data_IF_532148634795
#
_entry.id   IF_532148634795
#
_cell.length_a   1.000
_cell.length_b   1.000
_cell.length_c   1.000
_cell.angle_alpha   90.00
_cell.angle_beta   90.00
_cell.angle_gamma   90.00
#
_symmetry.space_group_name_H-M   'P 1'
#
loop_
_entity.id
_entity.type
_entity.pdbx_description
1 polymer ?
#
# COMPACT_ATOMS: atom_id res chain seq x y z
N UNK A 1 -14.43 -26.23 -25.99
CA UNK A 1 -14.70 -25.54 -23.95
C UNK A 1 -13.87 -27.09 -23.59
N UNK A 2 -12.80 -26.80 -23.72
CA UNK A 2 -11.39 -27.64 -22.44
C UNK A 2 -11.42 -26.83 -21.33
N UNK A 3 -12.54 -26.48 -20.74
CA UNK A 3 -11.43 -25.40 -19.23
C UNK A 3 -12.15 -26.34 -17.90
N UNK A 4 -11.70 -27.87 -18.14
CA UNK A 4 -11.53 -28.43 -16.68
C UNK A 4 -9.97 -28.30 -16.66
N UNK A 5 -9.48 -28.78 -15.52
CA UNK A 5 -8.36 -28.21 -14.95
C UNK A 5 -7.63 -30.25 -15.58
N UNK A 6 -6.54 -30.12 -15.72
CA UNK A 6 -5.86 -31.45 -16.57
C UNK A 6 -5.49 -32.51 -15.07
N UNK A 7 -5.84 -31.52 -13.82
CA UNK A 7 -5.71 -32.25 -12.70
C UNK A 7 -7.21 -32.76 -12.12
N UNK A 8 -7.66 -34.09 -11.74
CA UNK A 8 -8.80 -34.79 -12.20
C UNK A 8 -9.22 -34.49 -10.35
N UNK A 9 -8.38 -34.31 -9.15
CA UNK A 9 -8.98 -33.99 -8.13
C UNK A 9 -8.85 -32.31 -7.72
N UNK A 10 -9.47 -32.11 -6.96
CA UNK A 10 -9.53 -30.76 -6.54
C UNK A 10 -8.64 -30.24 -5.37
N UNK A 11 -7.36 -31.24 -5.39
CA UNK A 11 -6.30 -30.94 -4.59
C UNK A 11 -5.28 -30.84 -4.78
N UNK A 12 -4.87 -31.24 -5.82
CA UNK A 12 -3.84 -30.23 -6.65
C UNK A 12 -3.75 -28.89 -6.76
N UNK A 13 -2.31 -28.25 -6.42
CA UNK A 13 -2.47 -27.39 -6.12
C UNK A 13 -0.97 -26.46 -7.25
N UNK A 14 -1.50 -25.67 -7.99
CA UNK A 14 0.07 -25.39 -8.47
C UNK A 14 1.43 -24.96 -7.45
N UNK A 15 2.51 -25.47 -7.55
CA UNK A 15 3.71 -25.09 -7.05
C UNK A 15 4.06 -24.58 -8.02
N UNK A 16 4.64 -23.05 -7.07
CA UNK A 16 5.13 -22.13 -8.18
C UNK A 16 6.40 -21.65 -7.13
N UNK A 17 7.48 -21.00 -8.25
CA UNK A 17 8.34 -20.46 -7.44
C UNK A 17 8.72 -19.23 -8.13
N UNK A 18 9.32 -17.65 -7.65
CA UNK A 18 9.34 -16.44 -8.00
C UNK A 18 10.47 -15.84 -7.57
N UNK A 19 11.45 -15.46 -8.73
CA UNK A 19 12.90 -14.88 -8.53
C UNK A 19 12.44 -13.17 -8.75
N UNK A 20 13.20 -12.29 -7.51
CA UNK A 20 12.96 -11.63 -8.20
C UNK A 20 15.19 -10.74 -8.73
N UNK A 21 15.34 -10.34 -9.54
CA UNK A 21 16.27 -9.59 -9.92
C UNK A 21 16.32 -8.38 -10.10
N UNK A 22 17.28 -7.21 -9.66
CA UNK A 22 17.67 -5.92 -9.59
C UNK A 22 17.87 -5.78 -10.82
N UNK A 23 17.31 -4.93 -11.85
CA UNK A 23 17.82 -4.34 -13.25
C UNK A 23 18.85 -4.14 -13.55
N UNK A 24 19.97 -4.07 -12.88
CA UNK A 24 21.42 -3.71 -12.69
C UNK A 24 22.19 -4.74 -12.69
N UNK A 25 21.59 -6.00 -11.91
CA UNK A 25 22.41 -7.28 -11.93
C UNK A 25 21.86 -8.20 -13.15
N UNK A 26 20.50 -7.97 -13.44
CA UNK A 26 20.54 -9.02 -15.02
C UNK A 26 21.21 -8.01 -16.16
N UNK A 27 21.57 -7.17 -16.08
CA UNK A 27 22.13 -6.32 -17.64
C UNK A 27 23.45 -6.93 -17.30
N UNK A 28 24.35 -6.80 -16.14
CA UNK A 28 25.73 -7.39 -15.95
C UNK A 28 25.12 -8.93 -16.20
N UNK A 29 24.50 -9.95 -16.11
CA UNK A 29 24.63 -11.24 -15.85
C UNK A 29 23.39 -12.13 -17.06
N UNK A 30 22.87 -11.38 -17.91
CA UNK A 30 22.48 -11.87 -18.84
C UNK A 30 22.00 -13.35 -19.17
N UNK A 31 23.10 -13.56 -19.93
CA UNK A 31 23.91 -14.60 -19.90
C UNK A 31 23.79 -16.24 -19.60
N UNK A 32 24.07 -16.08 -17.90
CA UNK A 32 24.19 -16.54 -16.96
C UNK A 32 22.53 -16.69 -16.19
N UNK A 33 21.63 -15.90 -16.29
CA UNK A 33 20.44 -15.79 -15.64
C UNK A 33 19.45 -16.65 -16.99
N UNK A 34 19.65 -16.66 -18.61
CA UNK A 34 18.88 -17.39 -19.69
C UNK A 34 19.58 -18.56 -19.57
N UNK A 35 20.81 -19.03 -19.13
CA UNK A 35 21.16 -20.45 -18.96
C UNK A 35 20.35 -20.93 -17.40
N UNK A 36 20.62 -20.58 -16.86
CA UNK A 36 19.83 -21.15 -14.95
C UNK A 36 18.21 -20.94 -15.75
N UNK A 37 17.43 -19.94 -16.26
CA UNK A 37 16.47 -20.31 -16.52
C UNK A 37 16.44 -21.16 -17.43
N UNK A 38 16.58 -21.65 -18.54
CA UNK A 38 16.37 -22.79 -19.85
C UNK A 38 16.98 -24.58 -18.95
N UNK A 39 17.82 -24.24 -18.20
CA UNK A 39 18.66 -25.71 -17.40
C UNK A 39 17.47 -25.59 -16.17
N UNK A 40 16.99 -24.83 -15.61
CA UNK A 40 16.06 -25.37 -14.59
C UNK A 40 14.46 -25.55 -15.60
N UNK A 41 14.35 -25.23 -16.89
CA UNK A 41 12.99 -25.61 -17.50
C UNK A 41 13.27 -27.12 -17.97
N UNK A 42 14.74 -27.28 -18.58
CA UNK A 42 15.26 -28.46 -18.70
C UNK A 42 14.85 -29.88 -17.39
N UNK A 43 14.99 -29.16 -16.02
CA UNK A 43 15.14 -30.28 -15.09
C UNK A 43 13.34 -30.28 -14.60
N UNK A 44 12.70 -29.17 -14.55
CA UNK A 44 11.80 -29.10 -13.65
C UNK A 44 10.62 -29.23 -14.75
N UNK A 45 10.76 -29.41 -15.86
CA UNK A 45 9.25 -29.30 -16.91
C UNK A 45 8.50 -28.51 -16.15
N UNK A 46 8.48 -27.31 -16.35
CA UNK A 46 6.90 -26.37 -15.23
C UNK A 46 6.13 -26.87 -16.94
N UNK A 47 4.84 -26.38 -16.14
CA UNK A 47 3.70 -26.09 -17.15
C UNK A 47 3.68 -24.89 -17.89
N UNK A 48 4.43 -23.68 -16.70
CA UNK A 48 4.38 -22.56 -17.39
C UNK A 48 5.86 -21.84 -16.69
N UNK A 49 5.87 -20.98 -17.98
CA UNK A 49 6.97 -20.32 -17.17
C UNK A 49 6.95 -18.51 -18.02
N UNK A 50 6.89 -17.43 -16.77
CA UNK A 50 7.12 -16.36 -16.97
C UNK A 50 8.25 -15.27 -16.89
N UNK A 51 8.87 -14.36 -17.72
CA UNK A 51 9.71 -13.12 -17.38
C UNK A 51 9.43 -11.62 -17.84
N UNK A 52 10.19 -11.03 -17.35
CA UNK A 52 9.24 -9.55 -17.42
C UNK A 52 9.69 -8.56 -16.59
N UNK A 53 9.34 -7.20 -16.78
CA UNK A 53 9.57 -6.57 -15.26
C UNK A 53 8.06 -6.37 -14.39
N UNK A 54 8.32 -6.65 -12.94
CA UNK A 54 7.26 -6.86 -12.23
C UNK A 54 7.46 -6.34 -11.01
N UNK A 55 6.58 -5.46 -10.24
CA UNK A 55 7.25 -5.18 -8.65
C UNK A 55 7.43 -5.94 -7.69
N UNK A 56 8.99 -5.93 -7.19
CA UNK A 56 9.27 -6.69 -6.52
C UNK A 56 8.61 -7.03 -5.33
N UNK A 57 8.13 -8.29 -4.95
CA UNK A 57 7.43 -8.75 -3.59
C UNK A 57 8.37 -8.03 -2.05
N UNK A 58 7.98 -7.56 -1.55
CA UNK A 58 8.47 -7.27 0.10
C UNK A 58 8.41 -8.34 0.54
N UNK A 59 9.17 -9.30 1.74
CA UNK A 59 9.79 -9.83 2.35
C UNK A 59 8.65 -9.70 2.88
N UNK A 60 7.95 -8.88 4.08
CA UNK A 60 6.47 -9.25 4.78
C UNK A 60 5.44 -8.82 4.15
N UNK A 61 4.77 -9.70 4.38
CA UNK A 61 3.34 -10.24 3.68
C UNK A 61 2.18 -9.01 3.46
N UNK A 62 2.41 -8.43 4.67
CA UNK A 62 1.21 -7.52 4.48
C UNK A 62 1.55 -5.62 3.49
N UNK A 63 2.42 -5.91 2.95
CA UNK A 63 3.15 -4.55 2.16
C UNK A 63 2.49 -4.90 0.34
N UNK A 64 2.08 -6.56 0.42
CA UNK A 64 1.36 -7.04 -0.66
C UNK A 64 0.11 -5.78 -1.42
N UNK A 65 -0.57 -5.60 -0.13
CA UNK A 65 -1.63 -4.33 -0.39
C UNK A 65 -1.28 -3.34 -1.16
N UNK A 66 -0.23 -2.83 -0.91
CA UNK A 66 0.18 -1.35 -1.66
C UNK A 66 0.89 -1.55 -2.91
N UNK A 67 1.50 -2.84 -2.90
CA UNK A 67 2.13 -3.31 -4.19
C UNK A 67 1.02 -3.71 -5.40
N UNK A 68 -0.41 -4.06 -5.08
CA UNK A 68 -1.08 -4.24 -5.81
C UNK A 68 -1.93 -2.57 -6.38
N UNK A 69 -2.23 -1.63 -5.18
CA UNK A 69 -2.04 -0.70 -5.73
C UNK A 69 -1.06 0.03 -7.20
N UNK A 70 0.29 -0.09 -6.64
CA UNK A 70 1.16 0.50 -7.50
C UNK A 70 1.40 -0.21 -8.94
N UNK A 71 0.27 -1.49 -8.62
CA UNK A 71 0.94 -1.77 -10.11
C UNK A 71 -0.69 -1.72 -10.89
N UNK A 72 -2.12 -1.91 -10.52
CA UNK A 72 -3.09 -1.19 -11.42
C UNK A 72 -2.71 0.51 -10.81
N UNK A 73 -2.08 1.04 -10.69
CA UNK A 73 -2.15 2.63 -10.67
C UNK A 73 -1.39 2.62 -12.61
N UNK A 74 0.16 1.85 -12.43
CA UNK A 74 1.21 1.88 -13.35
C UNK A 74 0.61 1.05 -14.93
N UNK A 75 -0.41 0.37 -14.61
CA UNK A 75 -1.33 -0.04 -16.00
C UNK A 75 -1.79 0.70 -17.01
N UNK A 76 -2.24 2.16 -16.80
CA UNK A 76 -2.42 2.88 -17.64
C UNK A 76 -1.51 3.68 -18.57
N UNK A 77 -0.20 3.36 -17.76
CA UNK A 77 1.02 3.61 -18.54
C UNK A 77 2.20 2.42 -19.09
N UNK A 78 2.02 2.02 -18.53
CA UNK A 78 2.95 0.76 -19.21
C UNK A 78 2.52 -0.42 -19.42
N UNK A 79 2.73 -0.95 -20.43
CA UNK A 79 1.72 -2.07 -21.42
C UNK A 79 2.54 -3.68 -20.59
N UNK A 80 3.82 -3.23 -20.45
CA UNK A 80 5.22 -4.30 -20.61
C UNK A 80 5.13 -4.52 -18.81
N UNK A 81 4.14 -4.04 -18.26
CA UNK A 81 4.30 -4.55 -16.41
C UNK A 81 3.61 -6.27 -16.91
N UNK A 82 4.34 -6.75 -16.17
CA UNK A 82 4.10 -8.54 -15.50
C UNK A 82 3.75 -8.45 -13.98
N UNK A 83 2.24 -7.78 -14.43
CA UNK A 83 1.15 -7.91 -13.32
C UNK A 83 0.68 -9.75 -12.83
N UNK A 84 1.48 -10.00 -11.84
CA UNK A 84 0.94 -10.76 -11.43
C UNK A 84 0.36 -10.95 -9.50
N UNK A 85 -0.41 -12.10 -9.37
CA UNK A 85 -0.84 -12.21 -8.18
C UNK A 85 -0.70 -13.74 -8.13
N UNK A 86 0.26 -14.81 -7.42
CA UNK A 86 1.07 -15.79 -7.55
C UNK A 86 -0.38 -16.42 -6.22
N UNK A 87 -0.54 -15.94 -4.96
CA UNK A 87 -1.82 -16.77 -4.34
C UNK A 87 -2.86 -16.58 -5.19
N UNK A 88 -3.37 -15.84 -5.83
CA UNK A 88 -4.98 -15.74 -6.64
C UNK A 88 -4.94 -16.55 -7.35
N UNK A 89 -3.61 -16.86 -8.28
CA UNK A 89 -3.08 -17.37 -9.83
C UNK A 89 -3.01 -18.49 -9.76
N UNK A 90 -2.30 -18.94 -8.59
CA UNK A 90 -1.89 -20.37 -8.11
C UNK A 90 -2.92 -21.75 -7.62
N UNK A 91 -4.38 -21.04 -7.06
CA UNK A 91 -5.47 -21.83 -7.26
C UNK A 91 -6.39 -22.40 -8.63
N UNK A 92 -7.20 -23.59 -8.27
CA UNK A 92 -7.96 -23.94 -9.41
C UNK A 92 -8.88 -23.11 -9.18
N UNK A 93 -9.70 -22.69 -10.20
CA UNK A 93 -9.51 -23.05 -11.82
C UNK A 93 -8.19 -21.60 -12.23
N UNK A 94 -7.83 -21.15 -11.62
CA UNK A 94 -6.89 -20.13 -12.45
C UNK A 94 -5.96 -20.33 -13.49
N UNK A 95 -4.47 -20.64 -13.06
CA UNK A 95 -3.43 -21.03 -14.05
C UNK A 95 -3.46 -22.40 -14.24
N UNK A 96 -3.87 -23.11 -13.52
CA UNK A 96 -4.67 -24.52 -13.95
C UNK A 96 -5.22 -24.55 -15.13
N UNK A 97 -6.31 -23.91 -15.64
CA UNK A 97 -7.08 -23.93 -16.72
C UNK A 97 -6.55 -23.04 -18.23
N UNK A 98 -5.36 -21.68 -17.72
CA UNK A 98 -5.35 -21.28 -18.69
C UNK A 98 -4.05 -20.61 -18.79
N UNK A 99 -3.53 -19.33 -19.43
CA UNK A 99 -2.13 -18.93 -19.59
C UNK A 99 -2.48 -17.67 -19.36
N UNK A 100 -1.66 -16.91 -18.47
CA UNK A 100 -1.35 -14.83 -18.41
C UNK A 100 -0.83 -14.48 -20.13
N UNK A 101 -1.38 -13.61 -20.10
CA UNK A 101 -0.51 -13.16 -21.40
C UNK A 101 1.06 -12.39 -20.83
N UNK A 102 1.82 -12.60 -21.67
CA UNK A 102 4.07 -12.37 -21.30
C UNK A 102 3.75 -11.47 -22.44
N UNK A 103 4.63 -10.47 -21.32
CA UNK A 103 5.50 -9.26 -21.38
C UNK A 103 6.66 -9.59 -22.33
N UNK A 104 7.41 -10.39 -21.92
CA UNK A 104 9.28 -10.61 -22.51
C UNK A 104 9.05 -12.03 -23.06
N UNK A 105 9.32 -12.53 -21.52
CA UNK A 105 9.95 -14.32 -21.78
C UNK A 105 9.13 -14.82 -21.48
N UNK A 106 9.11 -15.98 -22.22
CA UNK A 106 7.94 -16.84 -21.98
C UNK A 106 8.17 -18.60 -22.25
N UNK A 107 7.91 -19.51 -21.27
CA UNK A 107 7.71 -20.80 -22.13
C UNK A 107 6.05 -21.68 -21.98
N UNK A 108 6.68 -21.42 -23.58
CA UNK A 108 5.10 -22.20 -24.03
C UNK A 108 5.31 -24.09 -24.02
N UNK A 109 4.92 -24.51 -22.59
CA UNK A 109 5.02 -26.03 -22.89
C UNK A 109 4.48 -26.61 -23.70
N UNK A 110 4.42 -27.95 -23.74
CA UNK A 110 3.56 -28.78 -24.99
C UNK A 110 2.06 -29.32 -24.56
N UNK A 111 1.89 -29.43 -23.10
CA UNK A 111 1.01 -29.49 -22.53
C UNK A 111 0.14 -27.65 -22.82
N UNK A 112 0.40 -26.49 -22.98
CA UNK A 112 -0.52 -25.77 -23.60
C UNK A 112 -0.40 -25.70 -24.94
N UNK A 113 0.87 -26.12 -25.69
CA UNK A 113 1.14 -26.00 -27.11
C UNK A 113 -0.45 -26.59 -27.81
N UNK A 114 -0.36 -27.68 -27.44
CA UNK A 114 -1.22 -28.79 -27.94
C UNK A 114 -2.75 -28.51 -27.71
N UNK A 115 -3.23 -27.75 -26.81
CA UNK A 115 -4.27 -27.33 -27.04
C UNK A 115 -4.66 -26.08 -28.36
N UNK A 116 -3.67 -25.58 -28.55
CA UNK A 116 -3.42 -24.35 -29.90
C UNK A 116 -3.68 -25.40 -31.11
N UNK A 117 -3.38 -26.36 -31.43
CA UNK A 117 -3.31 -27.38 -32.21
C UNK A 117 -2.19 -26.99 -33.13
N UNK A 118 -1.07 -26.52 -33.11
CA UNK A 118 -0.33 -26.01 -33.17
C UNK A 118 1.12 -26.84 -33.34
N UNK A 119 1.69 -27.44 -34.38
CA UNK A 119 3.44 -27.90 -33.86
C UNK A 119 4.42 -26.82 -33.16
N UNK A 120 5.36 -27.22 -32.96
CA UNK A 120 6.62 -26.63 -32.69
C UNK A 120 6.96 -25.31 -33.29
N UNK A 121 6.81 -26.31 -35.06
CA UNK A 121 7.16 -26.04 -36.06
C UNK A 121 6.32 -24.63 -36.45
N UNK A 122 5.27 -25.01 -36.29
CA UNK A 122 3.84 -23.48 -36.69
C UNK A 122 4.22 -22.35 -35.88
N UNK A 123 4.05 -22.64 -34.75
CA UNK A 123 4.27 -21.64 -33.52
C UNK A 123 5.94 -21.39 -34.16
N UNK A 124 7.16 -21.59 -34.02
CA UNK A 124 8.23 -21.22 -34.74
C UNK A 124 7.81 -20.02 -36.29
N UNK A 125 6.98 -20.67 -37.38
CA UNK A 125 6.89 -20.18 -38.44
C UNK A 125 5.64 -18.99 -38.13
N UNK A 126 4.65 -18.62 -37.05
CA UNK A 126 4.35 -17.61 -36.86
C UNK A 126 4.43 -16.65 -36.08
N UNK A 127 5.75 -16.90 -35.15
CA UNK A 127 6.71 -15.90 -34.63
C UNK A 127 7.74 -15.53 -35.48
N UNK A 128 7.88 -15.85 -36.81
CA UNK A 128 8.95 -15.45 -38.08
C UNK A 128 9.07 -14.06 -37.75
N UNK A 129 9.82 -13.54 -36.51
CA UNK A 129 10.29 -12.29 -36.42
C UNK A 129 11.27 -11.92 -36.13
N UNK A 130 12.86 -11.41 -36.76
CA UNK A 130 14.13 -11.45 -36.24
C UNK A 130 14.35 -11.05 -35.01
N UNK A 131 13.48 -10.36 -34.37
CA UNK A 131 13.70 -9.91 -32.76
C UNK A 131 13.31 -10.70 -31.83
N UNK A 132 12.46 -11.68 -32.29
CA UNK A 132 11.85 -12.92 -32.09
C UNK A 132 12.85 -13.96 -31.34
N UNK A 133 13.19 -14.74 -30.48
CA UNK A 133 13.77 -15.95 -30.28
C UNK A 133 13.29 -17.11 -29.66
N UNK A 134 13.47 -18.28 -30.45
CA UNK A 134 12.91 -19.07 -29.94
C UNK A 134 13.59 -20.71 -29.87
N UNK A 135 14.00 -20.46 -28.62
CA UNK A 135 14.76 -22.03 -28.18
C UNK A 135 13.83 -23.04 -27.76
N UNK A 136 13.60 -24.19 -28.93
CA UNK A 136 13.33 -25.18 -28.49
C UNK A 136 13.61 -26.37 -27.74
N UNK A 137 12.92 -26.44 -26.38
CA UNK A 137 13.50 -27.73 -25.47
C UNK A 137 12.63 -29.14 -25.61
N UNK A 138 13.27 -30.23 -24.48
CA UNK A 138 12.31 -31.19 -24.49
C UNK A 138 11.03 -31.37 -24.52
N UNK A 139 10.54 -30.14 -23.72
CA UNK A 139 9.35 -30.11 -23.04
C UNK A 139 8.87 -28.54 -23.48
N UNK A 140 8.99 -28.32 -24.37
CA UNK A 140 8.13 -26.96 -24.72
C UNK A 140 9.40 -26.39 -25.74
N UNK A 141 8.42 -24.81 -25.87
CA UNK A 141 9.39 -24.08 -26.44
C UNK A 141 9.93 -22.80 -25.08
N UNK A 142 11.05 -21.92 -25.18
CA UNK A 142 11.34 -21.17 -24.42
C UNK A 142 10.89 -19.71 -25.43
N UNK A 143 10.47 -18.59 -25.44
CA UNK A 143 10.62 -17.52 -26.54
C UNK A 143 10.63 -15.92 -25.93
N UNK A 144 12.05 -15.51 -26.61
CA UNK A 144 12.13 -14.12 -25.80
C UNK A 144 11.60 -13.02 -27.03
N UNK A 145 10.71 -12.04 -26.28
CA UNK A 145 10.25 -10.78 -27.15
C UNK A 145 11.49 -9.61 -27.62
N UNK A 146 12.13 -9.71 -28.01
CA UNK A 146 13.30 -8.75 -28.24
C UNK A 146 14.80 -9.34 -27.57
N UNK A 147 15.65 -8.63 -27.49
CA UNK A 147 16.51 -8.61 -26.74
C UNK A 147 16.93 -8.27 -25.06
N UNK A 148 15.58 -7.88 -24.64
CA UNK A 148 15.68 -7.33 -23.29
C UNK A 148 14.15 -7.55 -22.89
N UNK A 149 13.21 -7.38 -21.75
CA UNK A 149 12.37 -6.96 -21.33
C UNK A 149 12.18 -5.26 -21.37
N UNK A 150 10.75 -4.69 -21.96
CA UNK A 150 10.36 -3.48 -21.61
C UNK A 150 9.23 -3.42 -21.29
N UNK A 151 9.17 -1.87 -20.28
CA UNK A 151 7.81 -1.51 -19.86
C UNK A 151 7.07 -1.29 -21.14
N UNK A 152 7.03 -1.06 -22.37
CA UNK A 152 6.16 -0.59 -23.31
C UNK A 152 5.26 0.63 -23.21
N UNK A 153 5.85 1.94 -22.40
CA UNK A 153 5.11 2.65 -22.58
C UNK A 153 4.17 3.02 -23.67
N UNK A 154 2.94 3.42 -23.06
CA UNK A 154 1.30 3.22 -23.74
C UNK A 154 1.69 4.92 -24.35
N UNK A 155 2.55 5.82 -24.30
CA UNK A 155 2.36 6.89 -25.23
C UNK A 155 3.31 6.62 -26.94
N UNK A 156 3.85 5.04 -26.36
CA UNK A 156 4.46 4.76 -28.17
C UNK A 156 3.72 4.15 -28.25
N UNK A 157 2.47 3.76 -28.44
CA UNK A 157 1.57 3.00 -28.67
C UNK A 157 1.42 1.20 -28.42
N UNK A 158 0.61 0.36 -29.29
CA UNK A 158 0.32 -0.37 -28.34
C UNK A 158 2.12 -1.14 -28.95
N UNK A 159 2.57 -2.49 -28.81
CA UNK A 159 3.89 -3.17 -28.82
C UNK A 159 3.74 -3.88 -29.32
N UNK A 160 4.31 -4.02 -30.78
CA UNK A 160 3.75 -5.13 -31.74
C UNK A 160 4.35 -6.79 -31.42
N UNK A 161 5.79 -6.79 -30.90
CA UNK A 161 5.80 -8.16 -30.76
C UNK A 161 4.79 -8.63 -29.50
N UNK A 162 4.67 -7.99 -28.11
CA UNK A 162 3.22 -8.71 -27.82
C UNK A 162 2.17 -9.28 -28.61
N UNK A 163 1.93 -8.44 -28.83
CA UNK A 163 0.66 -8.39 -29.69
C UNK A 163 0.87 -9.85 -30.90
N UNK A 164 1.87 -9.95 -31.53
CA UNK A 164 2.41 -10.59 -32.54
C UNK A 164 1.91 -12.57 -31.74
N UNK A 165 2.74 -12.09 -30.09
CA UNK A 165 2.51 -13.50 -29.47
C UNK A 165 1.26 -13.81 -28.69
N UNK A 166 0.68 -12.23 -28.70
CA UNK A 166 -1.01 -12.71 -28.02
C UNK A 166 -1.83 -13.41 -29.05
N UNK A 167 -1.49 -13.01 -30.69
CA UNK A 167 -2.36 -13.84 -31.49
C UNK A 167 -2.34 -15.34 -31.80
N UNK A 168 -0.98 -16.05 -31.42
CA UNK A 168 -0.90 -16.86 -31.10
C UNK A 168 -1.19 -17.68 -29.90
N UNK A 169 -1.14 -17.10 -28.96
CA UNK A 169 -1.62 -17.68 -27.25
C UNK A 169 -3.03 -17.02 -26.75
N UNK A 170 -3.81 -16.39 -27.65
CA UNK A 170 -5.41 -15.75 -26.90
C UNK A 170 -6.23 -17.05 -26.72
N UNK A 171 -5.77 -18.60 -27.44
CA UNK A 171 -7.38 -19.35 -27.57
C UNK A 171 -6.66 -20.15 -26.25
N UNK A 172 -5.85 -20.02 -25.63
CA UNK A 172 -5.56 -20.64 -24.27
C UNK A 172 -5.37 -19.56 -23.11
N UNK A 173 -5.27 -18.14 -23.52
CA UNK A 173 -5.29 -17.39 -22.03
C UNK A 173 -6.69 -17.78 -20.96
N UNK A 174 -6.59 -17.90 -20.13
CA UNK A 174 -7.46 -18.13 -19.14
C UNK A 174 -8.54 -16.55 -18.97
N UNK A 175 -9.52 -16.95 -19.56
CA UNK A 175 -10.67 -15.38 -19.42
C UNK A 175 -11.40 -14.92 -18.18
N UNK A 176 -10.61 -15.45 -17.66
CA UNK A 176 -11.48 -14.92 -15.90
C UNK A 176 -10.51 -15.39 -14.87
N UNK A 177 -8.98 -14.35 -14.86
CA UNK A 177 -7.89 -14.94 -14.33
C UNK A 177 -8.09 -13.54 -13.66
N UNK A 178 -8.11 -14.11 -12.07
CA UNK A 178 -8.34 -13.13 -10.91
C UNK A 178 -7.05 -11.95 -10.91
N UNK A 179 -7.07 -10.79 -11.03
CA UNK A 179 -5.57 -9.83 -10.74
C UNK A 179 -6.49 -8.81 -9.51
N UNK A 180 -7.75 -9.29 -9.04
CA UNK A 180 -8.14 -8.95 -7.23
C UNK A 180 -7.18 -9.43 -6.55
N UNK A 181 -6.55 -8.35 -5.82
CA UNK A 181 -5.47 -8.77 -4.55
C UNK A 181 -5.74 -8.32 -3.28
N UNK A 182 -5.01 -8.15 -2.11
CA UNK A 182 -5.45 -8.21 -1.32
C UNK A 182 -6.89 -7.29 -0.81
N UNK A 183 -8.20 -6.82 -0.66
CA UNK A 183 -9.23 -6.71 -0.09
C UNK A 183 -8.74 -5.13 -0.15
N UNK A 184 -9.59 -4.39 -0.41
CA UNK A 184 -9.80 -2.62 0.12
C UNK A 184 -10.64 -2.40 1.47
N UNK A 185 -9.63 -1.83 2.16
CA UNK A 185 -10.60 -1.38 4.02
C UNK A 185 -11.48 -0.46 3.59
N UNK A 186 -12.01 -0.57 4.43
CA UNK A 186 -13.17 0.95 4.23
C UNK A 186 -12.62 2.26 4.27
N UNK A 187 -13.19 3.26 3.35
CA UNK A 187 -12.22 4.16 3.14
C UNK A 187 -10.21 4.10 2.37
N UNK A 188 -10.34 3.07 2.17
CA UNK A 188 -9.16 3.10 1.27
C UNK A 188 -9.47 4.18 -0.21
N UNK A 189 -8.26 5.25 -0.47
CA UNK A 189 -8.45 5.95 -1.64
C UNK A 189 -7.89 5.66 -2.68
N UNK A 190 -7.56 4.38 -2.42
CA UNK A 190 -6.39 3.74 -4.00
C UNK A 190 -6.96 2.76 -4.93
N UNK A 191 -6.68 3.13 -6.08
CA UNK A 191 -7.41 2.24 -6.85
C UNK A 191 -6.86 0.87 -7.30
N UNK A 192 -7.73 0.35 -7.04
CA UNK A 192 -7.25 -1.53 -7.19
C UNK A 192 -7.84 -2.24 -8.74
N UNK A 193 -7.32 -3.49 -8.96
CA UNK A 193 -7.65 -3.86 -10.75
C UNK A 193 -9.12 -4.64 -9.67
N UNK A 194 -10.22 -4.27 -10.47
CA UNK A 194 -11.53 -4.62 -10.60
C UNK A 194 -11.91 -5.94 -11.57
N UNK A 195 -12.59 -6.37 -11.16
CA UNK A 195 -12.84 -7.66 -12.73
C UNK A 195 -12.97 -7.20 -13.75
N UNK A 196 -13.52 -6.11 -14.33
CA UNK A 196 -13.74 -5.39 -15.70
C UNK A 196 -11.99 -5.02 -16.25
N UNK A 197 -11.61 -3.92 -15.12
CA UNK A 197 -10.17 -3.93 -15.35
C UNK A 197 -9.29 -5.02 -15.90
N UNK A 198 -9.24 -6.04 -14.85
CA UNK A 198 -8.61 -7.48 -14.46
C UNK A 198 -8.96 -8.06 -16.16
N UNK A 199 -10.18 -7.83 -16.66
CA UNK A 199 -9.81 -8.72 -18.11
C UNK A 199 -9.77 -7.78 -19.31
N UNK A 200 -9.53 -6.10 -19.15
CA UNK A 200 -9.19 -5.44 -20.08
C UNK A 200 -7.50 -5.43 -20.25
N UNK A 201 -7.42 -5.52 -18.98
CA UNK A 201 -5.45 -5.56 -18.67
C UNK A 201 -5.19 -7.13 -19.55
N UNK A 202 -5.48 -8.11 -18.86
CA UNK A 202 -5.68 -9.46 -19.55
C UNK A 202 -5.48 -9.59 -20.81
N UNK A 203 -6.50 -8.66 -21.72
CA UNK A 203 -6.91 -8.66 -23.06
C UNK A 203 -5.97 -7.45 -23.97
N UNK A 204 -5.37 -6.27 -23.26
CA UNK A 204 -4.85 -5.32 -23.77
C UNK A 204 -3.83 -5.35 -24.71
N UNK A 205 -3.31 -6.99 -25.42
CA UNK A 205 -2.50 -7.06 -26.57
C UNK A 205 -3.73 -7.48 -27.84
N UNK A 206 -5.43 -7.54 -27.67
CA UNK A 206 -5.74 -8.19 -28.41
C UNK A 206 -6.14 -6.78 -29.22
N UNK A 207 -6.46 -7.48 -30.12
CA UNK A 207 -6.33 -6.50 -32.34
C UNK A 207 -7.58 -5.33 -31.55
N UNK A 208 -8.78 -5.88 -30.98
CA UNK A 208 -10.30 -5.09 -30.49
C UNK A 208 -9.74 -4.81 -29.18
N UNK A 209 -8.75 -4.17 -28.21
CA UNK A 209 -8.02 -4.21 -26.97
C UNK A 209 -8.82 -2.05 -26.80
N UNK A 210 -9.06 -1.95 -26.23
CA UNK A 210 -9.66 -0.60 -25.30
C UNK A 210 -8.74 0.24 -24.19
N UNK A 211 -7.80 -0.58 -23.69
CA UNK A 211 -6.89 -0.72 -22.80
C UNK A 211 -5.71 -0.02 -22.97
N UNK A 212 -4.92 1.12 -22.82
CA UNK A 212 -6.10 2.14 -21.62
C UNK A 212 -6.81 2.44 -22.93
N UNK A 213 -7.73 3.66 -22.79
CA UNK A 213 -8.56 4.12 -23.42
C UNK A 213 -7.94 4.78 -24.84
N UNK A 214 -8.56 4.45 -26.13
CA UNK A 214 -7.98 5.35 -27.42
C UNK A 214 -6.92 6.46 -27.26
N UNK A 215 -7.37 7.26 -26.89
CA UNK A 215 -7.26 8.55 -26.42
C UNK A 215 -6.17 8.61 -25.80
N UNK A 216 -5.85 7.87 -24.84
CA UNK A 216 -4.68 8.39 -23.79
C UNK A 216 -3.53 7.17 -24.52
N UNK A 217 -3.90 6.47 -25.68
CA UNK A 217 -2.70 5.80 -26.23
C UNK A 217 -2.00 6.97 -27.49
N UNK A 218 -0.70 7.07 -27.26
CA UNK A 218 -0.01 7.77 -28.37
C UNK A 218 0.22 9.28 -27.65
N UNK A 219 -0.51 10.27 -26.52
CA UNK A 219 -0.46 11.08 -26.39
C UNK A 219 1.01 11.06 -25.44
N UNK A 220 1.87 11.68 -25.93
CA UNK A 220 3.10 12.14 -24.86
C UNK A 220 2.79 12.97 -24.06
N UNK A 221 2.70 13.12 -22.29
CA UNK A 221 2.50 13.96 -21.83
C UNK A 221 3.68 15.01 -22.08
N UNK A 222 2.87 16.98 -22.25
CA UNK A 222 3.03 18.09 -22.66
C UNK A 222 3.75 18.25 -24.29
N UNK A 223 2.69 17.70 -25.13
CA UNK A 223 2.67 18.54 -26.83
C UNK A 223 2.02 19.94 -27.06
N UNK A 224 2.40 20.77 -27.66
CA UNK A 224 2.16 22.09 -27.00
C UNK A 224 0.85 22.88 -27.52
N UNK A 225 0.54 23.14 -26.34
CA UNK A 225 -0.52 24.31 -26.25
C UNK A 225 -1.63 24.14 -24.38
N UNK A 226 -1.21 22.62 -23.68
CA UNK A 226 -1.29 22.51 -22.48
C UNK A 226 -0.25 22.86 -21.81
N UNK A 227 -0.25 23.33 -20.79
CA UNK A 227 0.77 23.44 -19.86
C UNK A 227 1.48 22.30 -19.59
N UNK A 228 2.67 21.86 -19.69
CA UNK A 228 3.12 20.96 -19.26
C UNK A 228 3.10 20.96 -17.55
N UNK A 229 2.34 20.45 -16.70
CA UNK A 229 2.25 20.78 -15.47
C UNK A 229 3.59 19.62 -14.94
N UNK A 230 4.65 20.41 -15.03
CA UNK A 230 5.72 18.59 -14.82
C UNK A 230 5.33 18.47 -13.46
N UNK A 231 4.96 17.51 -13.67
CA UNK A 231 4.94 16.60 -12.31
C UNK A 231 6.15 17.20 -10.98
N UNK A 232 4.79 17.90 -10.17
CA UNK A 232 6.13 18.76 -9.02
C UNK A 232 6.92 17.61 -8.45
N UNK A 233 7.99 17.75 -8.41
CA UNK A 233 8.97 16.65 -7.76
C UNK A 233 8.37 16.23 -6.45
N UNK A 234 7.92 15.44 -5.70
CA UNK A 234 7.20 14.65 -4.27
C UNK A 234 8.46 13.96 -3.94
N UNK A 235 9.52 14.24 -4.12
CA UNK A 235 10.93 13.96 -3.03
C UNK A 235 12.41 14.53 -3.80
N UNK A 236 13.35 14.51 -3.02
CA UNK A 236 14.31 15.12 -3.19
C UNK A 236 15.61 14.06 -2.43
N UNK A 237 16.46 13.56 -2.74
CA UNK A 237 17.89 13.35 -1.89
C UNK A 237 18.96 14.35 -1.57
N UNK A 238 18.83 13.88 -0.49
CA UNK A 238 20.06 14.98 0.16
C UNK A 238 20.66 15.69 -0.39
N UNK A 239 21.25 16.79 -0.12
CA UNK A 239 21.98 17.45 -1.38
C UNK A 239 22.09 18.28 -2.75
N UNK A 240 20.47 18.01 -3.03
CA UNK A 240 19.83 18.05 -4.39
C UNK A 240 19.11 19.22 -4.13
N UNK A 241 18.85 20.36 -4.69
CA UNK A 241 17.90 21.54 -4.40
C UNK A 241 16.84 20.93 -4.95
N UNK A 242 15.82 22.05 -4.12
CA UNK A 242 14.09 21.88 -3.11
C UNK A 242 13.42 22.48 -4.85
N UNK A 243 12.84 21.45 -5.13
CA UNK A 243 12.39 22.18 -7.00
C UNK A 243 11.47 23.03 -6.47
N UNK A 244 10.48 23.02 -5.75
CA UNK A 244 9.11 23.89 -5.29
C UNK A 244 9.43 24.23 -3.72
N UNK A 245 8.83 25.70 -3.54
CA UNK A 245 8.58 26.29 -2.12
C UNK A 245 7.72 25.41 -1.66
N UNK A 246 7.31 25.07 -0.25
CA UNK A 246 6.33 24.35 0.38
C UNK A 246 6.62 23.87 1.68
N UNK A 247 6.21 22.76 2.39
CA UNK A 247 6.54 22.06 3.91
C UNK A 247 6.76 20.78 2.74
N UNK A 248 8.14 20.06 3.44
CA UNK A 248 8.64 19.00 2.68
C UNK A 248 8.99 18.12 4.63
N UNK A 249 9.19 17.14 4.59
CA UNK A 249 9.44 16.30 5.76
C UNK A 249 10.31 15.20 5.20
N UNK A 250 10.68 14.47 6.42
CA UNK A 250 11.72 13.09 6.19
C UNK A 250 11.86 12.08 7.24
N UNK A 251 11.33 10.49 7.00
CA UNK A 251 11.08 9.59 7.61
C UNK A 251 12.37 9.54 8.47
N UNK A 252 13.08 9.70 8.30
CA UNK A 252 15.10 9.93 8.55
C UNK A 252 14.72 10.64 10.56
N UNK A 253 13.93 11.34 10.61
CA UNK A 253 13.74 11.99 12.23
C UNK A 253 12.20 12.56 12.21
N UNK A 254 11.57 11.93 13.20
CA UNK A 254 10.63 12.52 14.12
C UNK A 254 10.58 13.86 14.03
N UNK A 255 9.30 14.71 13.51
CA UNK A 255 9.06 16.10 13.16
C UNK A 255 10.36 16.49 12.45
N UNK A 256 10.19 15.54 11.82
CA UNK A 256 11.17 16.65 10.25
C UNK A 256 10.42 17.79 9.44
N UNK A 257 9.03 18.24 9.61
CA UNK A 257 8.38 18.39 8.83
C UNK A 257 8.55 20.57 8.46
N UNK A 258 9.35 20.61 7.61
CA UNK A 258 9.59 22.08 7.73
C UNK A 258 9.17 22.87 6.42
N UNK A 259 9.46 24.12 5.96
CA UNK A 259 8.81 24.54 4.97
C UNK A 259 10.70 24.68 4.43
N UNK A 260 10.62 24.90 3.15
CA UNK A 260 11.51 24.87 2.28
C UNK A 260 11.35 26.44 1.18
N UNK A 261 12.27 26.80 0.89
CA UNK A 261 12.23 27.67 -0.62
C UNK A 261 12.41 27.01 -1.88
N UNK A 262 11.90 27.01 -3.08
CA UNK A 262 12.82 26.77 -4.08
C UNK A 262 14.10 27.04 -4.54
N UNK A 263 15.16 26.01 -4.79
CA UNK A 263 16.45 26.35 -4.87
C UNK A 263 17.27 26.06 -3.52
N UNK A 264 16.60 25.74 -2.74
CA UNK A 264 17.36 25.60 -1.34
C UNK A 264 17.85 24.30 -1.80
N UNK A 265 19.02 23.96 -0.26
CA UNK A 265 19.57 22.22 -0.33
C UNK A 265 18.78 21.43 0.06
N UNK A 266 18.37 20.16 -0.30
CA UNK A 266 18.04 19.31 0.97
C UNK A 266 19.14 19.07 1.87
N UNK A 267 18.93 19.28 3.09
CA UNK A 267 19.84 19.10 4.12
C UNK A 267 20.05 17.45 4.68
N UNK A 268 20.83 17.02 5.49
CA UNK A 268 21.23 16.01 6.02
C UNK A 268 20.71 15.87 7.15
N UNK A 269 19.86 14.71 7.91
CA UNK A 269 19.90 14.59 9.37
C UNK A 269 20.18 14.12 10.29
N UNK A 270 21.62 13.43 9.37
CA UNK A 270 22.45 12.63 10.22
C UNK A 270 23.81 12.57 9.47
N UNK A 271 24.97 12.58 10.26
CA UNK A 271 26.52 12.30 9.24
C UNK A 271 26.77 10.72 9.40
N UNK A 272 25.96 10.64 10.13
CA UNK A 272 26.19 8.91 10.53
C UNK A 272 25.50 8.12 9.21
N UNK A 273 26.65 7.69 8.07
CA UNK A 273 26.42 7.03 6.60
C UNK A 273 25.50 5.58 6.77
N UNK A 274 25.40 5.17 8.48
CA UNK A 274 24.61 3.91 8.72
C UNK A 274 23.38 3.73 8.44
N UNK A 275 22.53 4.68 7.91
CA UNK A 275 20.55 4.44 7.70
C UNK A 275 20.37 4.50 7.00
N UNK A 276 21.14 4.91 5.64
CA UNK A 276 20.75 4.66 3.95
C UNK A 276 20.41 6.27 3.66
N UNK A 277 20.03 6.42 2.83
CA UNK A 277 20.36 7.43 1.83
C UNK A 277 18.93 8.36 2.81
N UNK A 278 19.03 9.69 3.00
CA UNK A 278 17.66 10.60 3.37
C UNK A 278 17.02 11.12 2.20
N UNK A 279 15.86 10.80 2.44
CA UNK A 279 14.96 11.47 0.97
C UNK A 279 14.01 12.53 1.93
N UNK A 280 13.63 13.54 1.21
CA UNK A 280 13.03 14.82 1.59
C UNK A 280 11.71 14.50 0.81
N UNK A 281 10.50 14.29 1.22
CA UNK A 281 9.11 14.40 0.59
C UNK A 281 8.26 15.45 1.06
N UNK A 282 7.81 16.10 -0.44
CA UNK A 282 6.57 17.19 -0.02
C UNK A 282 5.88 16.48 0.21
N UNK A 283 5.15 16.99 1.67
CA UNK A 283 4.26 16.80 2.37
C UNK A 283 2.60 17.45 1.61
N UNK A 284 1.96 16.49 1.73
CA UNK A 284 0.46 16.28 1.04
C UNK A 284 -0.35 17.51 1.61
N UNK A 285 0.06 18.12 2.87
CA UNK A 285 -0.14 19.65 3.69
C UNK A 285 0.62 20.26 3.51
N UNK A 286 0.15 21.06 2.99
CA UNK A 286 0.70 22.76 2.79
C UNK A 286 0.88 23.70 3.70
N UNK A 287 -0.28 23.50 4.81
CA UNK A 287 -0.45 24.62 5.84
C UNK A 287 0.56 24.71 6.49
N UNK A 288 0.79 26.12 6.50
CA UNK A 288 1.85 26.36 8.49
C UNK A 288 1.33 25.41 9.12
N UNK A 289 2.06 24.70 10.38
CA UNK A 289 1.68 24.44 11.27
C UNK A 289 1.35 25.09 12.22
N UNK A 290 -0.54 24.86 12.32
CA UNK A 290 -1.23 25.53 13.47
C UNK A 290 -0.71 25.69 14.97
N UNK A 291 0.00 27.09 15.58
CA UNK A 291 0.49 26.85 16.44
C UNK A 291 -0.24 26.29 17.65
N UNK A 292 0.91 25.55 18.26
CA UNK A 292 0.31 24.30 19.49
C UNK A 292 -0.32 25.28 20.14
N UNK A 293 -2.06 24.35 20.60
CA UNK A 293 -2.92 25.47 21.72
C UNK A 293 -1.98 25.84 22.73
N UNK A 294 -2.44 26.81 24.07
CA UNK A 294 -1.98 26.73 24.87
C UNK A 294 -1.79 25.88 25.68
N UNK A 295 -0.58 25.66 26.39
CA UNK A 295 -1.24 24.36 27.49
C UNK A 295 -1.47 25.06 29.27
N UNK A 296 -1.69 26.55 29.03
CA UNK A 296 -2.41 26.93 30.22
C UNK A 296 -3.44 27.95 29.98
N UNK A 297 -4.11 27.59 30.93
CA UNK A 297 -5.67 28.50 30.77
C UNK A 297 -6.60 28.71 32.15
N UNK A 298 -7.11 29.78 32.55
CA UNK A 298 -7.39 30.05 34.23
C UNK A 298 -8.97 29.35 33.73
N UNK A 299 -9.79 29.29 35.03
CA UNK A 299 -10.60 28.82 35.52
C UNK A 299 -11.84 30.02 34.58
N UNK A 300 -13.01 29.17 33.70
CA UNK A 300 -14.01 29.96 33.08
C UNK A 300 -13.36 30.23 31.58
N UNK A 301 -12.66 30.20 31.08
CA UNK A 301 -11.59 30.55 29.65
C UNK A 301 -11.73 28.86 29.16
N UNK A 302 -12.41 28.84 27.71
CA UNK A 302 -12.56 27.77 27.18
C UNK A 302 -11.43 26.97 26.63
N UNK A 303 -11.30 25.49 26.92
CA UNK A 303 -9.95 24.99 26.84
C UNK A 303 -9.19 24.89 25.62
N UNK A 304 -7.96 25.00 25.42
CA UNK A 304 -7.21 25.34 24.11
C UNK A 304 -6.98 23.29 23.41
N UNK A 305 -7.70 23.02 24.58
CA UNK A 305 -6.83 21.68 24.58
C UNK A 305 -8.25 20.41 25.12
N UNK A 306 -8.56 19.58 24.34
CA UNK A 306 -9.41 18.24 25.55
C UNK A 306 -8.18 17.68 25.93
N UNK A 307 -8.29 17.11 26.96
CA UNK A 307 -7.85 16.16 28.07
C UNK A 307 -7.65 17.00 29.34
N UNK A 308 -6.87 16.25 30.27
CA UNK A 308 -6.52 16.12 32.10
C UNK A 308 -6.02 17.77 31.73
N UNK A 309 -6.50 18.43 33.18
CA UNK A 309 -5.51 19.72 33.49
C UNK A 309 -5.29 19.44 34.97
N UNK A 310 -4.25 20.05 35.30
CA UNK A 310 -3.83 20.11 36.60
C UNK A 310 -3.69 21.87 37.14
N UNK A 311 -3.95 22.17 38.12
CA UNK A 311 -4.32 23.40 38.54
C UNK A 311 -3.28 23.01 39.76
N UNK A 312 -2.53 22.13 40.54
CA UNK A 312 -1.56 21.96 41.54
C UNK A 312 -0.12 21.88 40.97
N UNK A 313 1.29 22.42 41.11
CA UNK A 313 2.22 21.21 40.94
C UNK A 313 2.55 19.70 41.47
N UNK A 314 1.37 19.51 42.48
CA UNK A 314 1.56 18.09 42.86
C UNK A 314 0.68 17.37 41.91
N UNK A 315 -0.04 17.79 41.87
CA UNK A 315 -1.07 17.15 40.57
C UNK A 315 -2.25 16.19 41.52
N UNK A 316 -2.66 16.90 42.25
CA UNK A 316 -3.73 16.32 43.37
C UNK A 316 -5.13 16.89 42.92
N UNK A 317 -5.13 18.29 41.60
CA UNK A 317 -6.36 18.74 41.77
C UNK A 317 -6.29 18.49 40.08
N UNK A 318 -7.59 18.34 39.92
CA UNK A 318 -7.75 17.26 38.48
C UNK A 318 -8.62 17.91 37.67
N UNK A 319 -9.03 18.50 36.36
CA UNK A 319 -10.20 17.71 35.87
C UNK A 319 -9.58 17.32 34.61
N UNK A 320 -10.81 16.68 33.56
CA UNK A 320 -10.92 16.26 32.69
C UNK A 320 -12.11 17.17 31.92
N UNK A 321 -11.40 18.16 30.83
CA UNK A 321 -12.15 18.67 29.97
C UNK A 321 -12.52 18.13 28.31
N UNK A 322 -13.31 19.18 27.38
CA UNK A 322 -13.68 18.56 25.98
C UNK A 322 -12.45 20.07 25.43
N UNK A 323 -12.25 19.95 24.37
CA UNK A 323 -11.51 21.02 23.76
C UNK A 323 -12.72 22.34 23.16
N UNK A 324 -12.80 23.44 23.90
CA UNK A 324 -13.56 24.73 23.94
C UNK A 324 -14.54 24.25 25.05
N UNK A 325 -14.31 23.30 26.06
CA UNK A 325 -15.39 23.60 27.26
C UNK A 325 -14.81 24.48 28.35
N UNK A 326 -15.09 25.37 29.39
CA UNK A 326 -14.98 25.94 30.30
C UNK A 326 -14.25 25.82 31.46
N UNK A 327 -12.79 25.49 31.55
CA UNK A 327 -12.23 25.17 32.74
C UNK A 327 -12.59 25.45 34.04
N UNK A 328 -12.72 24.81 34.80
CA UNK A 328 -13.85 24.50 36.24
C UNK A 328 -12.89 25.45 37.43
N UNK A 329 -13.64 26.27 38.14
CA UNK A 329 -12.96 27.25 39.10
C UNK A 329 -12.78 25.75 40.70
N UNK A 330 -12.15 25.85 41.15
CA UNK A 330 -11.65 24.91 43.08
C UNK A 330 -11.75 25.70 43.68
N UNK A 331 -12.87 25.10 44.50
CA UNK A 331 -13.47 25.49 45.85
C UNK A 331 -14.42 27.04 45.27
N UNK A 332 -14.70 27.23 44.15
CA UNK A 332 -15.60 28.82 43.89
C UNK A 332 -14.33 29.61 43.76
N UNK A 333 -12.89 29.55 43.92
CA UNK A 333 -11.50 30.06 43.31
C UNK A 333 -11.31 30.08 41.78
N UNK A 334 -10.85 31.18 41.06
CA UNK A 334 -10.07 30.43 39.99
C UNK A 334 -8.87 30.66 39.98
N UNK A 335 -8.79 29.32 39.39
CA UNK A 335 -7.00 28.61 39.06
C UNK A 335 -6.36 29.00 37.86
N UNK A 336 -5.17 28.83 37.78
CA UNK A 336 -4.51 28.13 36.88
C UNK A 336 -4.02 26.57 36.27
N UNK A 337 -5.19 26.54 35.35
CA UNK A 337 -4.86 25.14 35.14
C UNK A 337 -3.76 25.35 33.68
N UNK A 338 -3.12 23.55 33.79
CA UNK A 338 -1.67 23.38 33.42
C UNK A 338 -2.52 21.86 32.25
N UNK A 339 -2.27 22.03 30.84
CA UNK A 339 -2.69 20.63 30.37
C UNK A 339 -1.14 19.71 30.61
N UNK A 340 -1.73 18.27 31.14
CA UNK A 340 -0.65 17.57 31.16
C UNK A 340 -0.46 15.99 29.97
N UNK A 341 -1.65 15.81 29.36
CA UNK A 341 -2.13 15.40 28.57
C UNK A 341 -3.40 14.76 27.92
N UNK A 342 -3.05 14.38 26.65
CA UNK A 342 -4.39 13.99 25.98
C UNK A 342 -5.42 12.96 26.70
N UNK A 343 -7.04 13.41 26.99
CA UNK A 343 -7.64 12.35 27.90
C UNK A 343 -7.47 11.40 26.51
N UNK A 344 -6.80 10.11 27.46
CA UNK A 344 -6.74 8.76 26.56
C UNK A 344 -8.19 8.92 26.67
N UNK A 345 -8.56 8.77 25.34
CA UNK A 345 -10.26 8.71 24.91
C UNK A 345 -10.77 7.06 25.66
N UNK A 346 -11.32 7.54 26.68
CA UNK A 346 -11.74 6.25 27.67
C UNK A 346 -12.37 5.27 26.53
N UNK A 347 -11.88 4.22 26.42
CA UNK A 347 -12.60 3.45 25.75
C UNK A 347 -14.14 3.46 25.94
N UNK A 348 -15.03 3.16 24.79
CA UNK A 348 -16.14 3.47 25.11
C UNK A 348 -16.78 2.31 26.09
N UNK A 349 -16.28 1.34 26.65
CA UNK A 349 -16.17 0.70 27.76
C UNK A 349 -16.29 0.80 29.34
N UNK A 350 -15.56 2.59 29.61
CA UNK A 350 -15.16 2.92 31.39
C UNK A 350 -16.37 2.80 32.05
N UNK A 351 -16.38 1.93 32.93
CA UNK A 351 -17.17 1.59 34.18
C UNK A 351 -17.85 2.88 34.71
N UNK A 352 -19.11 3.46 34.35
CA UNK A 352 -19.71 4.79 35.07
C UNK A 352 -20.86 4.22 36.31
N UNK A 353 -20.38 4.32 37.02
CA UNK A 353 -21.47 3.94 38.51
C UNK A 353 -21.74 5.60 39.08
N UNK A 354 -23.09 5.33 39.19
CA UNK A 354 -24.01 6.30 39.92
C UNK A 354 -24.01 6.49 41.46
N UNK A 355 -23.60 7.64 42.38
CA UNK A 355 -23.92 7.68 43.25
C UNK A 355 -24.76 6.86 43.99
N UNK A 356 -25.00 5.88 45.16
CA UNK A 356 -25.36 5.05 46.22
C UNK A 356 -25.78 4.14 45.79
N UNK A 357 -24.92 3.43 44.29
CA UNK A 357 -24.60 2.15 43.83
C UNK A 357 -23.38 2.00 44.49
N UNK A 358 -23.34 0.34 44.88
CA UNK A 358 -22.01 -0.05 45.23
C UNK A 358 -20.93 -0.01 43.88
N UNK A 359 -19.74 -0.13 44.57
CA UNK A 359 -18.80 -0.05 43.74
C UNK A 359 -18.56 -1.14 43.53
N UNK A 360 -18.60 -1.95 42.05
CA UNK A 360 -18.27 -2.95 40.95
C UNK A 360 -16.89 -3.34 40.92
N UNK A 361 -16.05 -2.47 40.95
CA UNK A 361 -14.55 -3.03 41.03
C UNK A 361 -13.58 -2.34 41.52
N UNK A 362 -12.58 -2.55 42.34
CA UNK A 362 -12.04 -2.20 43.01
C UNK A 362 -10.87 -1.16 42.59
N UNK A 363 -10.27 -0.15 42.62
CA UNK A 363 -10.11 0.89 41.50
C UNK A 363 -9.93 2.13 41.86
N UNK A 364 -8.88 2.93 41.22
CA UNK A 364 -9.61 4.86 41.38
C UNK A 364 -10.30 4.89 40.53
N UNK A 365 -11.30 5.88 40.88
CA UNK A 365 -12.28 6.60 40.36
C UNK A 365 -12.29 7.94 40.27
N UNK A 366 -13.12 8.64 39.28
CA UNK A 366 -13.10 9.95 39.12
C UNK A 366 -14.36 10.71 38.98
N UNK A 367 -14.74 11.57 40.31
CA UNK A 367 -16.34 12.27 39.70
C UNK A 367 -16.46 12.76 38.16
N UNK A 368 -17.28 12.64 37.02
CA UNK A 368 -17.67 13.26 36.11
C UNK A 368 -18.17 15.00 35.96
N UNK A 369 -19.22 14.60 37.09
CA UNK A 369 -19.55 16.35 37.58
C UNK A 369 -18.65 17.26 38.15
N UNK A 370 -18.09 16.66 38.90
CA UNK A 370 -17.14 17.60 39.91
C UNK A 370 -16.14 17.01 40.15
N UNK A 371 -14.98 18.12 40.56
CA UNK A 371 -13.06 17.73 40.37
C UNK A 371 -12.89 17.86 42.13
N UNK A 372 -13.42 16.51 42.43
CA UNK A 372 -12.51 16.04 43.44
C UNK A 372 -11.66 15.33 43.74
N UNK A 373 -10.64 15.27 42.34
CA UNK A 373 -9.93 14.40 42.31
C UNK A 373 -10.11 12.57 42.51
N UNK A 374 -8.62 12.21 41.93
CA UNK A 374 -8.28 10.45 42.25
C UNK A 374 -8.35 9.93 43.35
N UNK A 375 -10.50 9.02 43.92
CA UNK A 375 -10.46 8.21 44.70
C UNK A 375 -10.59 7.06 44.67
N UNK A 376 -10.01 5.83 45.67
CA UNK A 376 -9.80 4.81 45.27
C UNK A 376 -11.15 4.06 46.14
N UNK A 377 -12.00 3.50 45.58
CA UNK A 377 -12.89 2.72 46.19
C UNK A 377 -12.67 0.81 46.13
N UNK A 378 -12.52 0.51 46.89
CA UNK A 378 -12.92 -1.16 46.95
C UNK A 378 -14.34 -1.67 46.35
N UNK A 379 -14.02 -2.76 46.30
CA UNK A 379 -15.77 -3.17 46.21
C UNK A 379 -16.84 -3.35 47.04
N UNK A 380 -17.89 -2.99 46.58
CA UNK A 380 -18.99 -3.18 47.65
C UNK A 380 -19.15 -1.82 48.36
N UNK A 381 -18.04 -1.01 48.49
CA UNK A 381 -18.39 0.18 49.07
C UNK A 381 -18.93 1.30 48.17
N UNK A 382 -20.07 1.69 48.87
CA UNK A 382 -21.84 2.69 48.35
C UNK A 382 -20.62 3.87 47.93
N UNK A 383 -20.74 3.90 46.25
CA UNK A 383 -19.89 5.50 45.99
C UNK A 383 -20.39 6.67 46.72
N UNK A 384 -19.58 7.97 46.78
CA UNK A 384 -20.48 8.66 47.80
C UNK A 384 -21.31 9.72 46.81
N UNK A 385 -22.11 10.63 47.45
CA UNK A 385 -22.61 12.04 46.70
C UNK A 385 -21.27 12.74 47.23
N UNK A 386 -21.85 13.88 45.99
CA UNK A 386 -20.42 15.16 46.33
C UNK A 386 -21.20 16.43 46.35
N UNK A 387 -20.88 17.29 47.54
CA UNK A 387 -21.52 18.68 47.84
C UNK A 387 -23.24 18.17 48.07
N UNK A 388 -23.87 16.59 48.29
CA UNK A 388 -24.70 16.43 48.42
C UNK A 388 -26.14 16.03 47.27
N UNK A 389 -25.23 15.95 46.57
CA UNK A 389 -25.86 15.83 44.68
C UNK A 389 -25.11 14.37 44.53
N UNK A 390 -26.14 13.77 43.83
CA UNK A 390 -25.90 12.69 42.77
C UNK A 390 -25.09 12.62 41.60
N UNK A 391 -23.73 11.65 41.49
CA UNK A 391 -22.94 12.08 40.67
C UNK A 391 -22.45 11.28 39.82
N UNK A 392 -21.71 10.73 39.09
CA UNK A 392 -21.21 9.99 38.46
C UNK A 392 -19.90 9.45 38.47
N UNK A 393 -19.60 8.50 38.69
CA UNK A 393 -18.34 8.09 38.96
C UNK A 393 -17.97 7.23 37.57
N UNK A 394 -16.79 7.87 36.76
CA UNK A 394 -15.57 6.86 36.39
C UNK A 394 -14.37 6.30 36.83
N UNK A 395 -14.27 4.85 36.57
CA UNK A 395 -13.00 4.35 36.82
C UNK A 395 -12.15 4.47 35.86
N UNK A 396 -10.86 4.97 36.48
CA UNK A 396 -10.08 5.90 36.02
C UNK A 396 -8.60 4.77 35.55
N UNK A 397 -8.76 3.55 37.03
CA UNK A 397 -7.77 2.63 36.69
C UNK A 397 -8.16 1.44 38.05
N UNK A 398 -7.93 -0.03 37.46
CA UNK A 398 -8.21 -1.14 38.44
C UNK A 398 -7.32 -1.06 39.78
N UNK A 399 -7.65 -1.41 40.99
CA UNK A 399 -6.37 -1.98 41.56
C UNK A 399 -6.10 -3.13 41.54
N UNK A 400 -5.29 -3.27 41.45
CA UNK A 400 -4.05 -4.33 41.11
C UNK A 400 -4.21 -5.16 42.46
#
# INVERSE_FOLDING_TARGET
MWRTSYWRDSDEDYSSIQFYYRWQWWLENKDAWRRFVLDTIGRLKPAQVYSGFSMGNPLEFGMRAEAAVWDRALTPHFYGLDTDYPFGMSLTPQLPSGIRPPTWGFFLSDIWREKLSLSRDDVAKQLADPRIRVDTLSCGQWIELGPQPELYPVEDGVPELPVLLNRVLRRIRHPQLDLIGFGEWDGDPNERFDRRDTQRWLGRFDDDSDWPTPEIRGRVPGMPGAPAVEPTPTHVVVGETIPSEGYWYTLAKTHSRRYFKAGELAPPISQDTSRGRVIWQRDVDQRAPEPEPARRAESGQLAPRAGQWRADEKGEILCVVSKHEPLPAYRGESVTWHWMHDAAVAPASAVRVRSGAPCPYPGTWTCEEFPTGPQTFMHQVILPQVNGQDVTWVLVRFLK
#
